data_IF_124141461303
#
_entry.id   IF_124141461303
#
_cell.length_a   1.000
_cell.length_b   1.000
_cell.length_c   1.000
_cell.angle_alpha   90.00
_cell.angle_beta   90.00
_cell.angle_gamma   90.00
#
_symmetry.space_group_name_H-M   'P 1'
#
loop_
_entity.id
_entity.type
_entity.pdbx_description
1 polymer ?
#
# COMPACT_ATOMS: atom_id res chain seq x y z
N UNK A 1 -14.96 5.76 -37.38
CA UNK A 1 -13.75 6.27 -36.59
C UNK A 1 -14.26 7.09 -35.91
N UNK A 2 -13.76 7.90 -34.93
CA UNK A 2 -14.81 9.23 -33.97
C UNK A 2 -13.56 10.00 -34.55
N UNK A 3 -13.86 11.45 -34.79
CA UNK A 3 -12.14 12.15 -35.19
C UNK A 3 -12.07 12.94 -34.34
N UNK A 4 -12.18 13.22 -33.06
CA UNK A 4 -12.22 13.99 -31.91
C UNK A 4 -11.81 13.56 -30.52
N UNK A 5 -10.95 12.40 -30.91
CA UNK A 5 -9.87 11.68 -29.43
C UNK A 5 -8.81 11.62 -29.82
N UNK A 6 -7.97 12.47 -30.84
CA UNK A 6 -6.80 12.90 -31.18
C UNK A 6 -5.92 14.20 -29.93
N UNK A 7 -6.65 14.70 -28.89
CA UNK A 7 -6.05 15.38 -28.51
C UNK A 7 -5.72 14.98 -27.10
N UNK A 8 -5.69 13.68 -26.78
CA UNK A 8 -5.88 13.17 -25.19
C UNK A 8 -4.64 12.41 -25.26
N UNK A 9 -3.67 11.98 -26.53
CA UNK A 9 -2.81 11.64 -26.21
C UNK A 9 -1.67 11.96 -27.72
N UNK A 10 -1.21 13.08 -27.36
CA UNK A 10 0.16 13.90 -28.59
C UNK A 10 0.96 12.78 -28.68
N UNK A 11 1.27 11.82 -29.32
CA UNK A 11 2.76 11.23 -29.44
C UNK A 11 3.79 12.40 -30.42
N UNK A 12 4.73 13.21 -29.46
CA UNK A 12 5.48 13.93 -30.48
C UNK A 12 6.60 13.61 -30.63
N UNK A 13 6.41 13.46 -32.40
CA UNK A 13 7.81 13.01 -33.23
C UNK A 13 8.27 14.40 -33.18
N UNK A 14 9.65 14.73 -32.87
CA UNK A 14 10.36 15.80 -33.09
C UNK A 14 11.37 15.23 -34.60
N UNK A 15 11.87 16.35 -35.60
CA UNK A 15 11.86 16.09 -36.68
C UNK A 15 13.84 15.21 -36.16
N UNK A 16 13.73 14.43 -37.24
CA UNK A 16 15.15 13.83 -36.55
C UNK A 16 15.57 12.76 -35.54
N UNK A 17 14.35 12.92 -34.46
CA UNK A 17 13.99 11.71 -33.67
C UNK A 17 13.68 10.78 -34.01
N UNK A 18 14.38 9.09 -34.06
CA UNK A 18 13.81 8.10 -34.31
C UNK A 18 12.66 8.18 -34.03
N UNK A 19 12.14 6.84 -33.73
CA UNK A 19 11.06 5.57 -32.84
C UNK A 19 11.33 5.66 -31.22
N UNK A 20 11.28 7.33 -30.92
CA UNK A 20 11.15 7.11 -29.60
C UNK A 20 10.46 6.21 -28.50
N UNK A 21 10.27 5.29 -28.16
CA UNK A 21 9.27 4.73 -27.58
C UNK A 21 9.44 5.59 -25.67
N UNK A 22 8.45 6.42 -25.61
CA UNK A 22 8.40 7.38 -24.42
C UNK A 22 7.97 6.29 -23.46
N UNK A 23 8.85 6.04 -22.23
CA UNK A 23 8.59 5.47 -21.17
C UNK A 23 7.82 6.46 -20.31
N UNK A 24 6.26 6.28 -20.73
CA UNK A 24 5.28 7.31 -19.35
C UNK A 24 5.31 6.23 -17.97
N UNK A 25 5.65 6.77 -17.08
CA UNK A 25 5.33 6.67 -15.71
C UNK A 25 5.24 7.28 -14.85
N UNK A 26 3.52 7.51 -14.86
CA UNK A 26 3.00 8.86 -14.15
C UNK A 26 3.36 8.26 -12.86
N UNK A 27 3.69 9.47 -12.03
CA UNK A 27 3.94 9.32 -10.50
C UNK A 27 2.58 9.52 -9.42
N UNK A 28 2.90 8.07 -9.27
CA UNK A 28 1.80 7.74 -8.37
C UNK A 28 1.43 8.62 -6.94
N UNK A 29 2.35 9.01 -6.38
CA UNK A 29 2.77 10.05 -5.13
C UNK A 29 1.70 10.87 -4.35
N UNK A 30 0.73 11.35 -5.35
CA UNK A 30 -0.51 12.22 -5.47
C UNK A 30 -1.45 11.00 -4.65
N UNK A 31 -1.57 9.96 -5.13
CA UNK A 31 -2.84 8.93 -4.88
C UNK A 31 -2.60 8.50 -3.50
N UNK A 32 -1.39 8.41 -3.73
CA UNK A 32 -1.01 7.39 -1.89
C UNK A 32 -1.08 8.64 -1.11
N UNK A 33 -0.52 9.35 -1.41
CA UNK A 33 -0.44 10.96 -0.61
C UNK A 33 -1.82 11.32 0.38
N UNK A 34 -3.04 10.94 -1.12
CA UNK A 34 -4.41 11.26 -0.84
C UNK A 34 -4.79 10.74 0.36
N UNK A 35 -4.19 9.47 1.01
CA UNK A 35 -4.99 8.29 1.94
C UNK A 35 -5.27 8.94 2.76
N UNK A 36 -6.37 9.46 3.60
CA UNK A 36 -6.70 10.13 5.14
C UNK A 36 -5.83 9.17 6.08
N UNK A 37 -5.22 9.55 6.65
CA UNK A 37 -4.76 8.01 8.01
C UNK A 37 -5.42 7.35 9.11
N UNK A 38 -6.99 7.77 8.74
CA UNK A 38 -8.22 7.16 9.24
C UNK A 38 -8.40 6.24 8.42
N UNK A 39 -8.49 6.16 6.82
CA UNK A 39 -8.29 5.17 6.14
C UNK A 39 -7.17 4.10 5.84
N UNK A 40 -6.32 4.69 6.25
CA UNK A 40 -5.15 3.82 6.31
C UNK A 40 -3.57 4.29 6.12
N UNK A 41 -2.40 3.80 5.88
CA UNK A 41 -0.90 4.18 5.65
C UNK A 41 -0.69 4.68 4.61
N UNK A 42 -0.58 5.48 3.38
CA UNK A 42 -0.49 5.75 2.34
C UNK A 42 1.05 5.51 2.38
N UNK A 43 2.08 5.38 2.82
CA UNK A 43 3.04 4.74 2.56
C UNK A 43 3.46 3.40 2.81
N UNK A 44 2.84 2.55 3.79
CA UNK A 44 2.61 1.43 3.75
C UNK A 44 1.68 0.97 2.48
N UNK A 45 0.27 1.37 2.01
CA UNK A 45 -0.21 1.02 0.75
C UNK A 45 0.48 1.21 -0.63
N UNK A 46 1.53 2.22 -0.45
CA UNK A 46 2.01 2.47 -1.67
C UNK A 46 2.97 0.79 -2.05
N UNK A 47 3.85 0.64 -0.33
CA UNK A 47 4.54 -0.47 -0.57
C UNK A 47 3.99 -1.92 -1.10
N UNK A 48 3.04 -2.17 -0.38
CA UNK A 48 2.01 -3.38 -1.16
C UNK A 48 1.47 -3.04 -2.37
N UNK A 49 0.75 -1.89 -2.80
CA UNK A 49 1.06 -1.63 -4.11
C UNK A 49 2.08 -1.96 -5.36
N UNK A 50 3.47 -1.63 -4.38
CA UNK A 50 4.41 -1.97 -5.58
C UNK A 50 4.74 -3.70 -5.52
N UNK A 51 4.45 -4.76 -4.57
CA UNK A 51 4.28 -6.40 -4.73
C UNK A 51 2.95 -6.85 -5.87
N UNK A 52 1.97 -5.78 -5.64
CA UNK A 52 0.88 -6.54 -6.79
C UNK A 52 0.04 -5.35 -7.04
N UNK A 53 -0.08 -4.73 -8.14
CA UNK A 53 -1.22 -3.69 -7.91
C UNK A 53 -2.54 -4.14 -7.78
N UNK A 54 -3.54 -3.52 -7.34
CA UNK A 54 -4.67 -3.97 -6.95
C UNK A 54 -5.53 -4.72 -8.14
N UNK A 55 -5.38 -3.90 -9.59
CA UNK A 55 -5.96 -4.93 -10.62
C UNK A 55 -5.46 -5.95 -10.73
N UNK A 56 -4.13 -6.58 -10.47
CA UNK A 56 -3.17 -7.77 -10.36
C UNK A 56 -3.98 -8.44 -9.65
N UNK A 57 -4.23 -7.79 -8.25
CA UNK A 57 -4.75 -8.70 -7.27
C UNK A 57 -6.40 -9.22 -7.27
N UNK A 58 -7.07 -8.46 -7.80
CA UNK A 58 -8.78 -8.25 -8.17
C UNK A 58 -8.64 -9.21 -9.27
N UNK A 59 -8.07 -8.82 -10.15
CA UNK A 59 -7.72 -10.21 -11.07
C UNK A 59 -7.60 -11.68 -10.76
N UNK A 60 -6.25 -11.86 -10.02
CA UNK A 60 -5.99 -13.35 -9.42
C UNK A 60 -7.22 -13.82 -8.52
N UNK A 61 -8.27 -13.15 -7.77
CA UNK A 61 -8.63 -13.37 -6.70
C UNK A 61 -10.43 -13.88 -7.55
N UNK A 62 -10.65 -12.66 -8.89
CA UNK A 62 -11.86 -13.20 -9.70
C UNK A 62 -11.47 -14.89 -10.48
N UNK A 63 -10.03 -14.65 -11.15
CA UNK A 63 -10.32 -16.13 -12.02
C UNK A 63 -10.16 -17.26 -10.66
N UNK A 64 -9.84 -17.25 -9.42
CA UNK A 64 -9.86 -17.80 -8.40
C UNK A 64 -11.17 -18.21 -7.75
N UNK A 65 -12.19 -17.68 -7.75
CA UNK A 65 -13.34 -17.66 -7.56
C UNK A 65 -14.83 -17.75 -8.52
N UNK A 66 -14.37 -17.29 -9.88
CA UNK A 66 -14.96 -18.04 -11.00
C UNK A 66 -14.07 -19.43 -11.07
N UNK A 67 -13.44 -20.17 -11.05
CA UNK A 67 -12.68 -21.41 -11.11
C UNK A 67 -13.66 -22.04 -10.07
N UNK A 68 -13.88 -22.09 -8.98
CA UNK A 68 -14.38 -22.26 -7.66
C UNK A 68 -15.62 -22.53 -7.44
N UNK A 69 -16.59 -21.62 -8.85
CA UNK A 69 -17.79 -22.17 -9.06
C UNK A 69 -18.39 -23.07 -10.14
N UNK A 70 -16.92 -23.84 -10.34
CA UNK A 70 -17.06 -24.32 -11.85
C UNK A 70 -17.14 -23.55 -13.35
N UNK A 71 -16.99 -22.50 -13.42
CA UNK A 71 -16.97 -21.46 -14.15
C UNK A 71 -16.14 -22.27 -16.20
N UNK A 72 -16.30 -22.63 -16.55
CA UNK A 72 -15.23 -22.80 -17.81
C UNK A 72 -14.52 -21.91 -18.87
N UNK A 73 -15.03 -20.45 -18.07
CA UNK A 73 -14.30 -19.35 -18.60
C UNK A 73 -13.09 -19.34 -17.89
N UNK A 74 -12.27 -19.99 -17.03
CA UNK A 74 -11.15 -19.83 -16.79
C UNK A 74 -10.38 -21.44 -17.32
N UNK A 75 -9.21 -20.89 -17.49
CA UNK A 75 -8.63 -22.20 -18.62
C UNK A 75 -7.74 -23.20 -16.86
N UNK A 76 -8.18 -24.41 -17.09
CA UNK A 76 -7.42 -25.52 -15.88
C UNK A 76 -5.80 -24.84 -16.02
N UNK A 77 -5.62 -24.80 -14.96
CA UNK A 77 -3.83 -24.27 -14.72
C UNK A 77 -4.06 -22.76 -13.87
N UNK A 78 -4.50 -22.06 -15.35
CA UNK A 78 -4.83 -20.44 -14.55
C UNK A 78 -4.96 -19.87 -13.18
N UNK A 79 -5.93 -21.04 -13.11
CA UNK A 79 -6.84 -20.60 -11.48
C UNK A 79 -5.63 -21.39 -9.95
N UNK A 80 -5.28 -22.14 -10.72
CA UNK A 80 -4.06 -22.59 -9.49
C UNK A 80 -2.81 -21.66 -9.55
N UNK A 81 -2.23 -21.27 -10.80
CA UNK A 81 -1.50 -20.05 -10.84
C UNK A 81 -1.63 -18.75 -10.47
N UNK A 82 -2.84 -18.55 -10.29
CA UNK A 82 -3.47 -17.18 -9.61
C UNK A 82 -3.76 -17.34 -8.40
N UNK A 83 -3.91 -18.34 -7.67
CA UNK A 83 -4.00 -18.56 -6.28
C UNK A 83 -2.36 -18.98 -5.81
N UNK A 84 -1.42 -19.61 -6.51
CA UNK A 84 -0.27 -18.94 -6.19
C UNK A 84 0.39 -17.79 -6.15
N UNK A 85 -0.12 -17.61 -6.92
CA UNK A 85 0.32 -15.41 -7.19
C UNK A 85 -0.29 -14.67 -5.92
N UNK A 86 -1.23 -15.19 -5.48
CA UNK A 86 -2.55 -14.67 -3.97
C UNK A 86 -1.18 -14.90 -3.28
N UNK A 87 -1.10 -16.13 -2.87
CA UNK A 87 -0.51 -16.47 -1.70
C UNK A 87 0.91 -15.68 -1.72
N UNK A 88 1.98 -15.59 -2.54
CA UNK A 88 3.01 -14.91 -3.10
C UNK A 88 3.02 -13.75 -2.70
N UNK A 89 1.74 -13.26 -3.21
CA UNK A 89 1.79 -11.91 -2.77
C UNK A 89 1.36 -11.00 -1.32
N UNK A 90 0.34 -12.32 -0.79
CA UNK A 90 0.25 -11.97 0.51
C UNK A 90 1.39 -12.02 1.59
N UNK A 91 2.26 -13.14 1.09
CA UNK A 91 3.46 -13.18 2.24
C UNK A 91 4.22 -12.26 2.33
N UNK A 92 4.84 -11.72 0.73
CA UNK A 92 5.66 -10.12 0.70
C UNK A 92 4.49 -9.05 1.31
N UNK A 93 3.79 -8.99 1.22
CA UNK A 93 2.78 -7.84 1.78
C UNK A 93 2.99 -7.71 3.31
N UNK A 94 2.45 -9.23 4.30
CA UNK A 94 2.97 -9.30 5.38
C UNK A 94 4.48 -8.89 6.09
N UNK A 95 5.08 -9.51 5.19
CA UNK A 95 6.76 -8.97 5.42
C UNK A 95 6.70 -7.28 5.46
N UNK A 96 6.05 -7.23 4.62
CA UNK A 96 6.20 -5.10 3.97
C UNK A 96 5.74 -4.43 5.57
N UNK A 97 4.71 -4.86 5.73
CA UNK A 97 4.19 -4.86 7.01
C UNK A 97 4.95 -4.86 8.45
N UNK A 98 5.52 -6.05 8.31
CA UNK A 98 6.73 -5.79 9.65
C UNK A 98 8.04 -5.04 9.54
N UNK A 99 8.20 -5.23 8.17
CA UNK A 99 9.42 -4.37 7.97
C UNK A 99 8.96 -2.55 8.45
N UNK A 100 8.29 -2.53 8.08
CA UNK A 100 7.75 -0.80 7.80
C UNK A 100 7.49 -0.54 9.69
N UNK A 101 6.65 -1.20 10.08
CA UNK A 101 6.20 -1.29 11.52
C UNK A 101 8.11 -1.56 12.27
N UNK A 102 8.56 -2.68 12.03
CA UNK A 102 10.22 -2.13 13.15
C UNK A 102 10.36 -0.61 12.32
N UNK A 103 10.52 -0.21 11.13
CA UNK A 103 11.04 0.76 10.66
C UNK A 103 10.70 2.10 11.38
N UNK A 104 9.38 2.02 11.83
CA UNK A 104 8.48 3.05 12.49
C UNK A 104 8.62 3.59 14.05
N UNK A 105 9.70 1.88 14.67
CA UNK A 105 9.74 2.14 16.14
C UNK A 105 10.89 2.29 16.07
N UNK A 106 12.01 2.09 15.19
CA UNK A 106 13.48 2.52 15.12
C UNK A 106 13.46 3.90 15.04
N UNK A 107 12.74 4.87 14.32
CA UNK A 107 12.84 6.18 13.65
C UNK A 107 11.90 6.99 15.08
N UNK A 108 11.16 6.46 15.46
CA UNK A 108 10.57 6.57 17.53
C UNK A 108 11.52 6.67 17.98
N UNK A 109 12.27 5.81 17.95
CA UNK A 109 13.31 5.42 18.96
C UNK A 109 14.58 6.72 18.75
N UNK A 110 14.83 7.20 17.62
CA UNK A 110 15.77 7.94 17.04
C UNK A 110 15.50 8.74 17.43
N UNK A 111 14.28 9.40 17.06
CA UNK A 111 13.74 10.50 17.33
C UNK A 111 13.96 10.95 19.01
N UNK A 112 13.30 10.05 19.70
CA UNK A 112 13.17 10.32 21.28
C UNK A 112 14.43 10.41 21.72
N UNK A 113 15.63 9.49 21.24
CA UNK A 113 17.12 9.73 22.00
C UNK A 113 17.92 11.12 21.71
N UNK A 114 17.49 11.56 20.46
CA UNK A 114 17.33 13.14 20.05
C UNK A 114 17.30 14.43 20.46
N UNK A 115 15.81 14.15 21.42
CA UNK A 115 14.84 14.81 21.75
C UNK A 115 15.73 14.87 22.93
N UNK A 116 15.89 13.71 23.81
CA UNK A 116 16.48 13.35 25.25
C UNK A 116 17.74 14.09 25.28
N UNK A 117 18.94 14.11 24.16
CA UNK A 117 20.31 14.64 23.99
C UNK A 117 20.46 16.26 24.30
N UNK A 118 19.25 17.07 23.27
CA UNK A 118 18.53 18.17 23.17
C UNK A 118 17.98 19.05 24.08
N UNK A 119 16.69 18.63 24.45
CA UNK A 119 16.03 18.93 25.44
C UNK A 119 15.21 17.77 27.02
N UNK A 120 15.59 17.35 27.76
CA UNK A 120 15.61 16.08 28.47
C UNK A 120 13.87 16.62 28.97
N UNK A 121 13.82 18.59 29.51
CA UNK A 121 12.52 18.20 29.81
C UNK A 121 11.53 18.44 29.11
N UNK A 122 11.42 18.31 27.84
CA UNK A 122 10.65 18.76 26.64
C UNK A 122 10.63 17.01 26.37
N UNK A 123 11.35 15.82 26.54
CA UNK A 123 11.32 14.41 26.13
C UNK A 123 10.45 14.23 27.03
N UNK A 124 10.22 13.88 28.86
CA UNK A 124 10.32 14.01 29.91
C UNK A 124 8.09 14.39 29.64
N UNK A 125 8.55 15.41 29.49
CA UNK A 125 6.65 16.02 28.78
C UNK A 125 5.77 15.21 27.83
N UNK A 126 6.75 15.36 26.94
CA UNK A 126 6.16 14.29 25.65
C UNK A 126 5.70 12.67 26.40
N UNK A 127 6.56 12.22 27.05
CA UNK A 127 6.93 10.91 28.01
C UNK A 127 5.19 10.73 28.90
N UNK A 128 5.14 11.39 29.50
CA UNK A 128 4.11 12.10 30.64
C UNK A 128 2.87 12.10 29.45
N UNK A 129 2.32 12.85 28.21
CA UNK A 129 1.46 13.33 27.87
C UNK A 129 1.18 12.09 26.78
N UNK A 130 2.28 11.49 26.28
CA UNK A 130 2.07 9.97 25.78
C UNK A 130 0.97 8.30 26.28
N UNK A 131 1.66 8.99 28.22
CA UNK A 131 1.27 7.80 28.84
C UNK A 131 -0.14 7.73 29.70
N UNK A 132 -0.61 9.42 29.46
CA UNK A 132 -2.10 10.05 29.40
C UNK A 132 -2.84 10.10 28.80
N UNK A 133 -2.32 9.55 27.39
CA UNK A 133 -3.63 9.31 26.60
C UNK A 133 -3.97 7.82 26.03
N UNK A 134 -2.21 7.08 26.56
CA UNK A 134 -2.64 5.60 26.66
C UNK A 134 -3.88 5.42 27.41
N UNK A 135 -3.77 5.47 28.42
CA UNK A 135 -4.75 5.38 30.20
C UNK A 135 -6.19 6.12 29.37
N UNK A 136 -6.12 7.04 28.79
CA UNK A 136 -7.57 6.93 27.96
C UNK A 136 -7.89 6.50 27.04
N UNK A 137 -7.16 5.19 25.91
CA UNK A 137 -7.23 4.78 25.10
C UNK A 137 -7.63 3.33 25.54
N UNK A 138 -7.42 2.67 26.49
CA UNK A 138 -7.56 1.80 27.26
C UNK A 138 -8.82 1.25 27.28
N UNK A 139 -9.80 2.32 27.07
CA UNK A 139 -11.13 1.50 27.67
C UNK A 139 -11.76 1.09 25.79
N UNK A 140 -11.02 1.53 24.89
CA UNK A 140 -11.46 1.05 23.48
C UNK A 140 -10.99 -0.37 23.09
N UNK A 141 -9.94 -0.50 23.43
CA UNK A 141 -9.08 -2.09 23.00
C UNK A 141 -9.84 -3.08 23.64
N UNK A 142 -11.08 -3.05 24.64
CA UNK A 142 -11.52 -4.28 25.46
C UNK A 142 -13.01 -5.12 24.71
N UNK A 143 -13.14 -4.55 23.72
CA UNK A 143 -15.03 -5.04 23.66
C UNK A 143 -15.19 -5.36 22.07
N UNK A 144 -13.82 -5.94 21.38
CA UNK A 144 -14.26 -6.76 19.56
C UNK A 144 -13.16 -7.69 19.90
N UNK A 145 -13.79 -9.17 20.52
CA UNK A 145 -13.69 -9.74 20.09
C UNK A 145 -14.63 -11.07 20.40
N UNK A 146 -16.02 -11.18 20.08
CA UNK A 146 -16.95 -11.96 19.59
C UNK A 146 -17.93 -11.36 18.72
N UNK A 147 -17.82 -11.55 17.81
CA UNK A 147 -18.51 -11.84 16.56
C UNK A 147 -17.07 -12.22 15.09
N UNK A 148 -17.16 -13.52 15.06
CA UNK A 148 -17.31 -14.40 14.24
C UNK A 148 -16.67 -15.35 13.97
#
# INVERSE_FOLDING_TARGET
MFPWLWFWSPVFHLPFSGSVAQQIEPDTNWFFAGIPSSAGNGLLEKKAFDVASYGRQLGWITEVLLAAKGSDAIAPGDAEDSLRKLEAAYLKIEAVKEESRAELVDVASAALQKLGEADPAALEMLILSAQARLKAMAPRLGHDNSAL
#
